data_IF_362365301043
#
_entry.id   IF_362365301043
#
_cell.length_a   1.000
_cell.length_b   1.000
_cell.length_c   1.000
_cell.angle_alpha   90.00
_cell.angle_beta   90.00
_cell.angle_gamma   90.00
#
_symmetry.space_group_name_H-M   'P 1'
#
loop_
_entity.id
_entity.type
_entity.pdbx_description
1 polymer ?
#
# COMPACT_ATOMS: atom_id res chain seq x y z
N UNK A 1 -15.31 -6.28 1.05
CA UNK A 1 -15.03 -5.51 -0.36
C UNK A 1 -14.31 -6.57 -1.17
N UNK A 2 -13.79 -7.42 -1.44
CA UNK A 2 -13.58 -8.02 -2.89
C UNK A 2 -15.10 -8.65 -2.85
N UNK A 3 -15.69 -9.62 -2.07
CA UNK A 3 -17.10 -10.15 -2.28
C UNK A 3 -18.06 -9.15 -3.27
N UNK A 4 -17.78 -7.41 -2.81
CA UNK A 4 -18.68 -6.37 -3.43
C UNK A 4 -18.10 -6.24 -5.22
N UNK A 5 -16.86 -5.95 -5.33
CA UNK A 5 -16.49 -6.18 -6.44
C UNK A 5 -16.92 -7.41 -7.23
N UNK A 6 -16.61 -8.56 -6.46
CA UNK A 6 -17.25 -9.53 -7.74
C UNK A 6 -18.59 -9.81 -8.21
N UNK A 7 -19.66 -8.93 -7.43
CA UNK A 7 -21.12 -8.89 -7.39
C UNK A 7 -21.20 -8.27 -7.92
N UNK A 8 -20.92 -7.09 -8.17
CA UNK A 8 -20.90 -5.57 -8.66
C UNK A 8 -22.12 -4.99 -7.30
N UNK A 9 -21.80 -5.32 -6.28
CA UNK A 9 -22.57 -4.80 -5.37
C UNK A 9 -23.05 -3.26 -4.90
N UNK A 10 -23.80 -3.40 -3.89
CA UNK A 10 -24.22 -1.97 -3.42
C UNK A 10 -23.05 -1.06 -3.09
N UNK A 11 -21.76 -1.26 -2.82
CA UNK A 11 -20.17 -0.49 -2.25
C UNK A 11 -19.70 -0.34 -3.93
N UNK A 12 -19.87 -0.93 -5.03
CA UNK A 12 -19.42 -0.80 -6.13
C UNK A 12 -19.95 0.44 -6.80
N UNK A 13 -21.38 0.64 -6.76
CA UNK A 13 -22.11 1.52 -7.00
C UNK A 13 -21.85 2.97 -6.66
N UNK A 14 -21.45 2.87 -4.95
CA UNK A 14 -21.45 4.21 -4.37
C UNK A 14 -19.72 4.37 -4.76
N UNK A 15 -18.59 3.75 -4.98
CA UNK A 15 -17.26 3.66 -5.59
C UNK A 15 -17.53 4.55 -6.76
N UNK A 16 -18.30 4.05 -7.80
CA UNK A 16 -18.44 4.83 -9.34
C UNK A 16 -18.87 6.52 -9.08
N UNK A 17 -19.78 6.26 -8.32
CA UNK A 17 -20.12 7.61 -7.91
C UNK A 17 -19.46 8.58 -7.21
N UNK A 18 -18.38 7.96 -6.11
CA UNK A 18 -17.48 8.61 -5.52
C UNK A 18 -16.33 9.37 -6.57
N UNK A 19 -15.92 7.83 -7.49
CA UNK A 19 -14.84 8.48 -8.18
C UNK A 19 -15.52 9.18 -9.07
N UNK A 20 -16.66 9.23 -9.62
CA UNK A 20 -17.09 10.45 -11.14
C UNK A 20 -17.25 11.34 -10.27
N UNK A 21 -17.48 11.75 -9.53
CA UNK A 21 -17.72 13.46 -8.16
C UNK A 21 -16.34 14.33 -8.57
N UNK A 22 -14.90 13.24 -8.28
CA UNK A 22 -13.86 13.91 -7.69
C UNK A 22 -12.43 13.56 -8.80
N UNK A 23 -12.83 12.85 -9.65
CA UNK A 23 -12.11 12.76 -11.10
C UNK A 23 -12.04 14.05 -11.77
N UNK A 24 -10.46 14.91 -11.42
CA UNK A 24 -10.65 15.46 -12.51
C UNK A 24 -10.91 17.08 -11.49
N UNK A 25 -11.23 16.96 -10.34
CA UNK A 25 -11.64 18.46 -9.84
C UNK A 25 -10.49 19.07 -8.50
N UNK A 26 -9.51 18.67 -8.72
CA UNK A 26 -7.96 19.25 -8.58
C UNK A 26 -7.15 18.99 -9.97
N UNK A 27 -6.35 20.04 -9.64
CA UNK A 27 -5.21 20.25 -11.17
C UNK A 27 -4.56 19.20 -10.68
N UNK A 28 -4.56 18.46 -12.41
CA UNK A 28 -3.62 17.41 -12.73
C UNK A 28 -2.66 17.15 -12.06
N UNK A 29 -1.20 18.30 -12.29
CA UNK A 29 0.24 18.18 -11.36
C UNK A 29 0.28 17.83 -10.37
N UNK A 30 -0.68 18.13 -9.50
CA UNK A 30 -1.10 18.03 -8.14
C UNK A 30 -1.19 16.60 -7.98
N UNK A 31 -3.01 15.82 -8.19
CA UNK A 31 -2.78 14.90 -8.15
C UNK A 31 -1.67 13.91 -8.95
N UNK A 32 -1.01 13.99 -10.16
CA UNK A 32 -0.09 12.93 -10.57
C UNK A 32 1.09 13.18 -9.58
N UNK A 33 1.60 14.20 -9.07
CA UNK A 33 2.49 14.46 -7.93
C UNK A 33 2.19 13.33 -6.75
N UNK A 34 1.04 13.07 -6.38
CA UNK A 34 0.13 12.54 -5.14
C UNK A 34 0.58 11.02 -5.46
N UNK A 35 0.25 10.61 -7.32
CA UNK A 35 -0.20 9.32 -7.40
C UNK A 35 1.34 8.89 -7.47
N UNK A 36 2.08 9.66 -7.78
CA UNK A 36 3.71 8.97 -7.98
C UNK A 36 4.28 8.78 -6.71
N UNK A 37 3.62 9.36 -5.33
CA UNK A 37 4.97 8.71 -4.19
C UNK A 37 4.46 7.32 -4.36
N UNK A 38 3.34 6.65 -4.87
CA UNK A 38 3.80 4.77 -4.90
C UNK A 38 4.12 4.23 -6.09
N UNK A 39 4.67 4.99 -7.23
CA UNK A 39 5.46 4.46 -7.90
C UNK A 39 7.08 3.70 -6.97
N UNK A 40 6.98 2.42 -7.60
CA UNK A 40 8.19 1.50 -7.15
C UNK A 40 9.44 2.08 -7.17
N UNK A 41 9.47 3.43 -8.20
CA UNK A 41 10.88 4.29 -8.30
C UNK A 41 11.32 5.22 -7.00
N UNK A 42 10.15 5.58 -6.50
CA UNK A 42 10.10 6.31 -5.34
C UNK A 42 9.83 5.76 -3.64
N UNK A 43 9.15 4.99 -3.66
CA UNK A 43 9.11 4.27 -2.69
C UNK A 43 9.70 2.87 -2.18
N UNK A 44 10.45 2.26 -3.15
CA UNK A 44 11.71 1.39 -2.61
C UNK A 44 12.90 1.99 -2.54
N UNK A 45 13.82 3.36 -2.62
CA UNK A 45 14.50 3.65 -2.32
C UNK A 45 14.54 4.03 -1.31
N UNK A 46 13.43 4.86 -0.25
CA UNK A 46 12.83 5.18 0.33
C UNK A 46 13.04 3.89 2.00
N UNK A 47 12.60 2.83 1.36
CA UNK A 47 12.33 1.74 2.01
C UNK A 47 13.89 1.30 1.95
N UNK A 48 14.40 1.05 1.20
CA UNK A 48 16.03 0.72 1.06
C UNK A 48 17.09 1.69 2.32
N UNK A 49 16.16 2.52 2.03
CA UNK A 49 17.89 3.36 3.05
C UNK A 49 17.20 3.35 4.27
N UNK A 50 16.23 3.02 4.53
CA UNK A 50 15.52 2.82 5.73
C UNK A 50 15.93 1.35 6.70
N UNK A 51 16.05 0.45 5.53
CA UNK A 51 16.50 -0.85 5.48
C UNK A 51 18.12 -0.80 6.20
N UNK A 52 18.56 -0.21 4.99
CA UNK A 52 20.43 -0.12 5.06
C UNK A 52 20.34 0.94 6.48
N UNK A 53 19.99 1.52 7.02
CA UNK A 53 19.84 2.57 8.54
C UNK A 53 19.65 1.50 9.07
N UNK A 54 18.90 0.37 9.36
CA UNK A 54 18.49 -0.34 10.31
C UNK A 54 19.39 -1.62 10.77
N UNK A 55 20.09 -2.31 9.48
CA UNK A 55 21.12 -2.91 9.06
C UNK A 55 22.51 -2.33 10.11
N UNK A 56 22.84 -0.89 9.58
CA UNK A 56 23.61 -0.41 10.62
C UNK A 56 24.04 0.03 12.11
N UNK A 57 22.28 -0.31 12.62
CA UNK A 57 21.96 0.14 13.82
C UNK A 57 22.25 -1.56 14.60
N UNK A 58 22.15 -2.57 13.74
CA UNK A 58 22.35 -4.39 13.88
C UNK A 58 21.12 -4.40 14.31
N UNK A 59 19.93 -3.95 13.71
CA UNK A 59 18.58 -4.85 13.42
C UNK A 59 18.23 -5.17 12.08
N UNK A 60 19.23 -6.19 11.51
CA UNK A 60 18.95 -6.83 10.65
C UNK A 60 18.04 -8.05 10.58
N UNK A 61 17.24 -7.86 11.05
CA UNK A 61 16.15 -8.95 11.43
C UNK A 61 14.38 -7.56 11.43
N UNK A 62 14.64 -6.85 12.00
CA UNK A 62 13.63 -5.66 11.09
C UNK A 62 13.99 -5.34 9.84
N UNK A 63 14.38 -5.16 9.52
CA UNK A 63 15.32 -4.94 8.04
C UNK A 63 14.82 -5.89 7.18
N UNK A 64 15.05 -7.77 7.51
CA UNK A 64 14.53 -8.18 6.94
C UNK A 64 13.26 -8.14 6.38
N UNK A 65 12.25 -8.22 7.89
CA UNK A 65 10.70 -8.49 7.56
C UNK A 65 10.09 -7.42 6.99
N UNK A 66 10.85 -6.29 6.94
CA UNK A 66 10.73 -4.74 5.93
C UNK A 66 10.34 -5.45 4.12
N UNK A 67 11.23 -6.03 4.29
CA UNK A 67 12.07 -6.48 2.81
C UNK A 67 11.24 -7.89 2.53
N UNK A 68 10.92 -8.58 3.44
CA UNK A 68 9.88 -9.58 2.97
C UNK A 68 8.27 -8.94 3.19
N UNK A 69 7.75 -8.39 3.75
CA UNK A 69 6.63 -7.17 3.46
C UNK A 69 6.28 -6.77 2.21
N UNK A 70 7.52 -6.07 1.73
CA UNK A 70 7.38 -5.99 0.32
C UNK A 70 7.38 -6.51 -0.45
N UNK A 71 8.18 -7.50 -0.58
CA UNK A 71 7.64 -8.95 -1.58
C UNK A 71 6.82 -9.65 -1.53
N UNK A 72 5.92 -9.25 -0.46
CA UNK A 72 4.40 -10.13 -0.07
C UNK A 72 3.56 -9.01 -0.75
N UNK A 73 3.85 -7.87 -1.16
CA UNK A 73 2.74 -6.77 -1.77
C UNK A 73 2.76 -7.32 -3.50
N UNK A 74 3.58 -7.69 -4.01
CA UNK A 74 3.34 -8.23 -5.42
C UNK A 74 2.81 -9.78 -5.61
N UNK A 75 2.86 -10.37 -4.36
CA UNK A 75 2.40 -12.00 -3.92
C UNK A 75 1.07 -11.87 -3.89
N UNK A 76 1.01 -10.71 -3.49
CA UNK A 76 -1.04 -10.97 -2.66
C UNK A 76 -1.91 -9.81 -4.08
N UNK A 77 -0.90 -9.19 -4.30
CA UNK A 77 -1.85 -7.95 -5.28
C UNK A 77 -2.26 -8.57 -6.66
N UNK A 78 -0.88 -9.31 -7.20
CA UNK A 78 -1.06 -10.35 -8.15
C UNK A 78 -2.36 -10.79 -8.56
N UNK A 79 -1.86 -11.74 -7.88
CA UNK A 79 -3.50 -12.81 -8.32
C UNK A 79 -4.76 -12.24 -7.68
N UNK A 80 -4.74 -11.13 -6.55
CA UNK A 80 -6.03 -10.54 -6.42
C UNK A 80 -6.60 -9.78 -7.61
N UNK A 81 -5.40 -9.01 -8.85
CA UNK A 81 -5.89 -8.30 -9.21
C UNK A 81 -6.44 -9.41 -10.91
N UNK A 82 -5.78 -10.61 -10.89
CA UNK A 82 -6.20 -11.64 -11.90
C UNK A 82 -7.86 -11.62 -11.68
N UNK A 83 -7.96 -12.59 -10.56
CA UNK A 83 -9.11 -12.90 -9.47
C UNK A 83 -10.13 -11.95 -9.75
N UNK A 84 -10.02 -10.64 -9.39
CA UNK A 84 -11.11 -9.96 -9.45
C UNK A 84 -11.47 -9.79 -11.33
N UNK A 85 -10.47 -9.43 -11.78
CA UNK A 85 -10.30 -8.52 -13.29
C UNK A 85 -10.96 -7.51 -13.33
N UNK A 86 -11.23 -6.61 -12.37
CA UNK A 86 -11.70 -5.00 -12.39
C UNK A 86 -11.43 -4.39 -12.95
N UNK A 87 -12.60 -4.11 -13.66
CA UNK A 87 -12.12 -2.82 -14.78
C UNK A 87 -11.52 -1.57 -14.29
N UNK A 88 -10.87 -0.24 -14.93
CA UNK A 88 -10.67 0.72 -14.20
C UNK A 88 -11.53 2.05 -14.48
N UNK A 89 -11.41 2.87 -13.77
CA UNK A 89 -12.00 3.93 -14.00
C UNK A 89 -12.08 4.91 -15.85
N UNK A 90 -10.99 4.66 -15.42
CA UNK A 90 -11.08 5.48 -17.61
C UNK A 90 -10.85 4.47 -18.18
N UNK A 91 -10.81 3.37 -18.10
CA UNK A 91 -10.10 2.59 -19.06
C UNK A 91 -10.89 0.96 -18.86
N UNK A 92 -12.47 0.75 -19.26
CA UNK A 92 -13.49 -0.08 -18.55
C UNK A 92 -12.94 -1.17 -19.44
N UNK A 93 -12.12 -1.12 -20.56
CA UNK A 93 -11.43 -2.53 -21.50
C UNK A 93 -10.24 -2.56 -20.89
N UNK A 94 -9.84 -1.93 -19.74
CA UNK A 94 -8.73 -2.94 -19.33
C UNK A 94 -8.97 -3.21 -17.80
N UNK A 95 -8.49 -4.38 -17.80
CA UNK A 95 -8.58 -5.02 -16.02
C UNK A 95 -7.85 -5.31 -15.34
N UNK A 96 -7.52 -5.82 -13.94
CA UNK A 96 -6.90 -5.61 -12.93
C UNK A 96 -6.77 -4.32 -12.27
N UNK A 97 -7.56 -3.44 -11.68
CA UNK A 97 -7.65 -2.06 -11.19
C UNK A 97 -7.63 -2.81 -9.33
N UNK A 98 -8.11 -3.77 -9.34
CA UNK A 98 -8.35 -3.95 -7.82
C UNK A 98 -7.31 -5.26 -7.32
N UNK A 99 -6.68 -5.04 -6.50
CA UNK A 99 -6.23 -4.05 -5.47
C UNK A 99 -5.48 -3.21 -5.85
N UNK A 100 -5.35 -1.69 -5.78
CA UNK A 100 -4.11 -0.66 -5.85
C UNK A 100 -2.65 -1.51 -5.68
N UNK A 101 -2.18 -1.46 -6.80
CA UNK A 101 -0.22 -1.59 -6.31
C UNK A 101 0.67 -0.57 -5.54
N UNK A 102 -0.56 0.65 -6.26
CA UNK A 102 0.80 1.67 -5.98
C UNK A 102 0.61 2.20 -3.69
N UNK A 103 -1.02 2.06 -3.87
CA UNK A 103 -1.65 2.34 -2.57
C UNK A 103 -0.78 1.28 -0.89
N UNK A 104 -0.68 0.05 -1.81
CA UNK A 104 -0.19 -1.51 -1.16
C UNK A 104 1.73 -1.12 -1.19
N UNK A 105 1.96 -0.26 -1.97
CA UNK A 105 3.52 -0.23 -1.80
C UNK A 105 3.94 0.72 -1.33
N UNK A 106 2.93 2.14 -1.33
CA UNK A 106 3.19 3.31 -0.23
C UNK A 106 3.13 2.51 1.05
N UNK A 107 1.98 2.25 1.04
CA UNK A 107 2.02 1.81 2.08
C UNK A 107 3.08 0.71 2.93
N UNK A 108 3.56 -0.43 2.33
CA UNK A 108 4.22 -1.03 3.16
C UNK A 108 5.72 -0.06 3.08
N UNK A 109 6.14 0.64 2.19
CA UNK A 109 7.56 0.99 1.95
C UNK A 109 7.35 2.25 2.93
N UNK A 110 6.57 3.39 2.93
CA UNK A 110 6.57 4.41 4.08
C UNK A 110 6.69 4.05 5.49
N UNK A 111 5.57 3.13 5.68
CA UNK A 111 5.25 2.67 7.00
C UNK A 111 5.91 1.53 7.47
N UNK A 112 6.73 0.87 6.69
CA UNK A 112 7.60 -0.09 6.61
C UNK A 112 8.70 1.12 7.54
N UNK A 113 9.51 1.78 6.34
CA UNK A 113 10.18 2.85 6.36
C UNK A 113 10.59 3.35 7.98
N UNK A 114 9.36 4.30 8.20
CA UNK A 114 9.24 4.83 9.40
C UNK A 114 9.54 3.76 10.84
N UNK A 115 8.53 2.41 10.80
CA UNK A 115 8.53 1.53 11.81
C UNK A 115 10.49 1.07 11.89
N UNK A 116 11.38 0.96 11.04
CA UNK A 116 12.61 0.93 11.09
C UNK A 116 13.26 2.43 11.28
N UNK A 117 13.23 3.47 11.16
CA UNK A 117 13.72 4.78 11.48
C UNK A 117 13.10 5.05 12.94
N UNK A 118 11.97 5.61 13.60
CA UNK A 118 11.10 5.98 13.94
C UNK A 118 9.57 5.83 14.15
N UNK A 119 9.16 5.34 15.28
CA UNK A 119 7.40 5.10 15.56
C UNK A 119 6.80 6.79 15.33
N UNK A 120 7.78 7.86 15.57
CA UNK A 120 7.23 8.73 15.54
C UNK A 120 7.15 9.51 13.98
N UNK A 121 7.34 9.12 13.20
CA UNK A 121 7.52 8.78 11.81
C UNK A 121 6.08 8.24 11.47
N UNK A 122 5.26 7.18 12.06
CA UNK A 122 4.46 6.54 11.61
C UNK A 122 3.25 7.34 10.97
N UNK A 123 2.63 8.62 11.64
CA UNK A 123 1.55 9.47 11.27
C UNK A 123 1.81 10.13 10.03
N UNK A 124 3.09 10.80 9.54
CA UNK A 124 3.60 11.29 8.56
C UNK A 124 3.18 10.26 7.32
N UNK A 125 4.17 8.79 7.60
CA UNK A 125 3.91 7.63 6.59
C UNK A 125 2.32 7.53 6.23
N UNK A 126 1.21 7.45 7.34
CA UNK A 126 0.24 7.27 7.17
C UNK A 126 -0.35 8.32 6.32
N UNK A 127 0.21 9.63 6.55
CA UNK A 127 -0.20 10.78 5.32
C UNK A 127 -0.01 10.71 4.15
N UNK A 128 1.28 10.41 4.25
CA UNK A 128 2.46 9.91 2.02
C UNK A 128 1.47 8.85 1.71
N UNK A 129 0.79 7.70 2.55
CA UNK A 129 -0.03 6.92 1.61
C UNK A 129 -1.28 7.13 1.78
N UNK A 130 -2.15 8.01 1.99
CA UNK A 130 -3.47 8.97 2.07
C UNK A 130 -3.10 9.44 1.19
N UNK A 131 -2.57 10.40 0.95
CA UNK A 131 -1.70 11.33 -0.41
C UNK A 131 -2.28 10.34 -1.60
N UNK A 132 -1.30 9.77 -1.52
CA UNK A 132 -0.66 8.60 -2.47
C UNK A 132 -2.18 8.13 -3.44
N UNK A 133 -2.84 7.43 -2.36
CA UNK A 133 -4.29 6.64 -2.85
C UNK A 133 -5.44 7.76 -3.09
N UNK A 134 -5.00 8.54 -2.76
CA UNK A 134 -6.00 10.03 -3.07
C UNK A 134 -6.13 10.72 -4.24
N UNK A 135 -4.54 11.01 -4.71
CA UNK A 135 -3.94 11.10 -5.98
C UNK A 135 -4.64 10.25 -7.08
N UNK A 136 -4.53 8.68 -6.83
CA UNK A 136 -4.75 7.75 -7.33
C UNK A 136 -6.16 8.15 -7.86
N UNK A 137 -7.33 7.99 -6.72
CA UNK A 137 -8.59 8.45 -7.15
C UNK A 137 -8.72 9.43 -8.26
N UNK A 138 -8.52 10.59 -7.64
CA UNK A 138 -8.42 11.97 -8.25
C UNK A 138 -7.99 12.00 -9.50
N UNK A 139 -7.12 11.02 -9.81
CA UNK A 139 -6.62 10.56 -11.22
C UNK A 139 -7.50 10.27 -12.04
N UNK A 140 -8.08 9.45 -11.59
CA UNK A 140 -9.39 8.09 -12.24
C UNK A 140 -8.36 6.82 -12.37
N UNK A 141 -7.03 6.80 -11.94
CA UNK A 141 -6.19 5.37 -12.28
C UNK A 141 -6.64 4.71 -11.01
N UNK A 142 -7.18 4.50 -9.75
CA UNK A 142 -8.34 3.47 -9.18
C UNK A 142 -9.48 4.57 -8.91
N UNK A 143 -10.27 2.99 -8.37
CA UNK A 143 -11.44 3.32 -7.36
C UNK A 143 -11.40 3.43 -5.81
N UNK A 144 -12.01 4.50 -5.29
CA UNK A 144 -11.59 4.26 -4.03
C UNK A 144 -12.12 3.21 -3.70
N UNK A 145 -12.49 2.04 -3.87
CA UNK A 145 -12.09 0.68 -2.82
C UNK A 145 -10.82 0.31 -3.14
N UNK A 146 -10.50 0.27 -4.46
CA UNK A 146 -9.14 -0.47 -4.56
C UNK A 146 -8.38 0.32 -3.93
N UNK A 147 -8.28 1.54 -3.25
CA UNK A 147 -7.38 2.29 -2.32
C UNK A 147 -7.44 1.45 -1.09
N UNK A 148 -8.90 1.52 -0.52
CA UNK A 148 -9.16 1.59 1.03
C UNK A 148 -8.78 -0.55 0.62
N UNK A 149 -8.84 -1.63 -0.30
CA UNK A 149 -8.57 -2.32 -0.21
C UNK A 149 -6.97 -2.80 0.36
N UNK A 150 -6.39 -2.01 -0.65
CA UNK A 150 -4.79 -2.27 -0.58
C UNK A 150 -4.63 -1.62 1.02
N UNK A 151 -4.87 -0.44 1.71
CA UNK A 151 -4.60 -0.27 2.73
C UNK A 151 -5.12 -0.87 3.80
N UNK A 152 -5.95 -2.16 3.84
CA UNK A 152 -6.42 -2.98 4.20
C UNK A 152 -5.04 -4.21 4.13
N UNK A 153 -4.92 -4.54 3.03
CA UNK A 153 -3.70 -5.48 3.11
C UNK A 153 -2.32 -5.05 3.21
N UNK A 154 -2.19 -3.79 3.11
CA UNK A 154 -1.13 -3.34 3.60
C UNK A 154 -0.51 -3.06 5.09
N UNK A 155 -2.09 -2.95 6.23
CA UNK A 155 -1.80 -3.02 7.07
C UNK A 155 -2.08 -4.55 7.70
N UNK A 156 -2.76 -5.65 6.92
CA UNK A 156 -1.94 -6.99 7.41
C UNK A 156 -0.80 -7.49 6.98
N UNK A 157 -0.29 -7.09 6.33
CA UNK A 157 1.10 -7.22 5.98
C UNK A 157 1.97 -7.02 6.62
N UNK A 158 2.18 -5.30 7.31
CA UNK A 158 2.72 -4.95 8.18
C UNK A 158 2.68 -5.19 9.73
N UNK A 159 1.40 -5.76 9.90
CA UNK A 159 0.53 -6.73 11.28
C UNK A 159 1.29 -7.81 11.54
N UNK A 160 1.62 -9.10 10.27
CA UNK A 160 2.22 -10.29 10.28
C UNK A 160 3.86 -10.14 10.70
N UNK A 161 4.15 -9.23 9.78
CA UNK A 161 5.47 -8.80 10.20
C UNK A 161 5.89 -8.58 11.69
N UNK A 162 5.41 -7.29 11.97
CA UNK A 162 5.76 -6.90 13.53
C UNK A 162 5.25 -8.20 14.42
N UNK A 163 4.27 -9.26 14.27
CA UNK A 163 4.31 -10.09 15.19
C UNK A 163 4.97 -10.86 15.48
N UNK A 164 6.21 -11.51 14.11
CA UNK A 164 6.99 -12.47 13.54
C UNK A 164 8.15 -11.74 14.37
N UNK A 165 8.35 -10.38 14.13
CA UNK A 165 9.43 -9.88 14.67
C UNK A 165 9.51 -9.59 16.20
N UNK A 166 8.31 -9.54 16.66
CA UNK A 166 7.75 -9.70 18.37
C UNK A 166 8.61 -10.75 18.96
N UNK A 167 7.87 -11.76 18.02
CA UNK A 167 7.90 -13.07 18.81
C UNK A 167 9.83 -14.53 18.37
N UNK A 168 10.36 -13.14 17.36
CA UNK A 168 12.01 -13.82 17.28
C UNK A 168 12.71 -13.27 18.41
N UNK A 169 12.18 -12.04 18.88
CA UNK A 169 13.47 -11.30 20.08
C UNK A 169 12.73 -12.10 21.26
N UNK A 170 11.61 -12.53 21.36
CA UNK A 170 11.01 -12.88 22.77
C UNK A 170 12.01 -14.85 23.04
N UNK A 171 12.00 -15.27 21.64
CA UNK A 171 12.69 -16.78 21.90
C UNK A 171 14.77 -16.62 22.36
N UNK A 172 14.58 -15.72 21.42
CA UNK A 172 16.49 -15.10 21.92
C UNK A 172 16.70 -15.03 22.96
N UNK A 173 15.81 -14.30 24.09
CA UNK A 173 15.66 -13.91 25.00
C UNK A 173 15.55 -15.38 26.31
N UNK A 174 15.15 -16.26 25.73
CA UNK A 174 14.81 -17.44 26.56
C UNK A 174 15.69 -18.65 26.40
N UNK A 175 16.82 -18.42 25.80
CA UNK A 175 18.04 -19.46 25.41
C UNK A 175 19.28 -18.95 25.90
N UNK A 176 19.12 -17.72 26.12
CA UNK A 176 20.55 -17.56 26.99
C UNK A 176 20.53 -16.57 28.31
#
# INVERSE_FOLDING_TARGET
MTWQVLVHGPLTRLDERVSAAVVDSVPRRLSELASDLGNLTVALPVLAAAMAYAVWHGRRTDALYAGLAMAAVPLLVIPLKEWTARPGPLEPWAEGYYPSGHTATAMVAYVGAAYLVSHRLVPAAAVLTAVTGTGLVLRGYHWPLDVLASLCLGFLILGAGGIAAVSSRCTRRSSG
#
